data_IF_484024540435
#
_entry.id   IF_484024540435
#
_cell.length_a   1.000
_cell.length_b   1.000
_cell.length_c   1.000
_cell.angle_alpha   90.00
_cell.angle_beta   90.00
_cell.angle_gamma   90.00
#
_symmetry.space_group_name_H-M   'P 1'
#
loop_
_entity.id
_entity.type
_entity.pdbx_description
1 polymer ?
#
# COMPACT_ATOMS: atom_id res chain seq x y z
N UNK A 1 15.44 -1.71 -12.39
CA UNK A 1 14.01 -1.30 -13.01
C UNK A 1 13.92 -2.50 -13.76
N UNK A 2 12.73 -2.68 -13.31
CA UNK A 2 11.70 -4.34 -13.60
C UNK A 2 10.77 -3.56 -14.56
N UNK A 3 11.04 -3.66 -16.10
CA UNK A 3 10.41 -2.91 -16.74
C UNK A 3 8.89 -4.29 -16.80
N UNK A 4 7.63 -3.48 -15.77
CA UNK A 4 6.16 -3.94 -15.98
C UNK A 4 5.74 -4.41 -17.05
N UNK A 5 5.92 -5.12 -18.11
CA UNK A 5 5.54 -5.64 -19.42
C UNK A 5 3.85 -5.73 -19.26
N UNK A 6 3.34 -4.43 -19.88
CA UNK A 6 1.43 -4.50 -19.80
C UNK A 6 0.97 -6.17 -20.17
N UNK A 7 0.22 -7.04 -19.68
CA UNK A 7 -0.25 -8.39 -19.97
C UNK A 7 -1.03 -7.79 -21.49
N UNK A 8 -0.63 -8.78 -22.25
CA UNK A 8 -1.24 -8.51 -24.09
C UNK A 8 -2.88 -9.26 -23.58
N UNK A 9 -3.18 -9.20 -24.64
CA UNK A 9 -4.41 -9.60 -24.76
C UNK A 9 -4.70 -10.53 -25.90
N UNK A 10 -5.05 -11.83 -25.27
CA UNK A 10 -4.50 -13.61 -25.74
C UNK A 10 -5.26 -13.56 -26.75
N UNK A 11 -6.26 -13.64 -26.84
CA UNK A 11 -7.27 -12.86 -28.08
C UNK A 11 -6.94 -12.36 -29.27
N UNK A 12 -6.06 -11.28 -29.20
CA UNK A 12 -5.72 -10.09 -30.01
C UNK A 12 -4.66 -10.65 -30.43
N UNK A 13 -3.88 -11.05 -29.60
CA UNK A 13 -2.50 -11.96 -29.78
C UNK A 13 -2.62 -13.18 -30.87
N UNK A 14 -3.63 -13.47 -30.69
CA UNK A 14 -3.72 -15.06 -31.30
C UNK A 14 -4.05 -14.50 -32.80
N UNK A 15 -4.67 -13.24 -33.42
CA UNK A 15 -4.59 -12.94 -33.92
C UNK A 15 -4.05 -11.74 -34.80
N UNK A 16 -2.54 -11.87 -33.93
CA UNK A 16 -1.13 -11.26 -34.77
C UNK A 16 -1.40 -9.09 -34.39
N UNK A 17 -2.55 -9.62 -33.51
CA UNK A 17 -2.81 -7.69 -33.16
C UNK A 17 -2.04 -7.34 -31.42
N UNK A 18 -1.24 -6.78 -31.07
CA UNK A 18 -0.92 -6.18 -29.91
C UNK A 18 -1.99 -5.04 -29.70
N UNK A 19 -2.95 -5.48 -28.33
CA UNK A 19 -3.68 -4.76 -27.51
C UNK A 19 -3.44 -5.25 -26.19
N UNK A 20 -3.35 -4.14 -25.45
CA UNK A 20 -2.92 -4.33 -24.05
C UNK A 20 -4.20 -4.93 -23.28
N UNK A 21 -4.32 -5.83 -22.57
CA UNK A 21 -5.15 -6.45 -21.46
C UNK A 21 -5.92 -5.17 -20.32
N UNK A 22 -6.81 -5.24 -20.50
CA UNK A 22 -7.21 -4.58 -19.36
C UNK A 22 -8.35 -5.02 -18.47
N UNK A 23 -8.37 -6.59 -18.44
CA UNK A 23 -9.22 -7.53 -17.46
C UNK A 23 -8.14 -8.72 -17.76
N UNK A 24 -7.66 -10.00 -16.39
CA UNK A 24 -7.90 -10.96 -15.95
C UNK A 24 -8.50 -11.74 -16.24
N UNK A 25 -9.00 -12.92 -17.43
CA UNK A 25 -10.23 -13.89 -16.92
C UNK A 25 -9.42 -15.10 -16.26
N UNK A 26 -9.94 -15.63 -15.15
CA UNK A 26 -9.06 -16.49 -14.64
C UNK A 26 -9.76 -17.79 -14.84
N UNK A 27 -10.81 -18.19 -15.77
CA UNK A 27 -11.33 -19.39 -15.87
C UNK A 27 -10.80 -19.99 -17.42
N UNK A 28 -9.99 -18.70 -18.34
CA UNK A 28 -9.40 -18.54 -19.37
C UNK A 28 -8.33 -18.82 -19.18
N UNK A 29 -7.20 -18.26 -18.24
CA UNK A 29 -5.98 -17.90 -18.00
C UNK A 29 -5.38 -17.51 -19.31
N UNK A 30 -6.11 -16.12 -19.43
CA UNK A 30 -5.45 -15.29 -20.52
C UNK A 30 -6.22 -13.56 -20.19
N UNK A 31 -5.37 -12.63 -20.41
CA UNK A 31 -5.50 -11.16 -20.33
C UNK A 31 -6.31 -11.25 -21.62
N UNK A 32 -7.70 -10.14 -21.68
CA UNK A 32 -8.37 -9.41 -21.95
C UNK A 32 -8.20 -7.88 -22.68
N UNK A 33 -8.53 -7.71 -24.05
CA UNK A 33 -8.44 -6.03 -23.90
C UNK A 33 -10.47 -6.00 -23.62
N UNK A 34 -10.38 -4.47 -24.12
CA UNK A 34 -11.99 -3.90 -23.51
C UNK A 34 -13.37 -5.00 -24.38
N UNK A 35 -12.96 -4.89 -25.66
CA UNK A 35 -13.43 -5.49 -27.27
C UNK A 35 -13.73 -7.22 -26.67
N UNK A 36 -12.68 -7.33 -26.24
CA UNK A 36 -12.59 -9.10 -25.97
C UNK A 36 -13.53 -9.38 -24.55
N UNK A 37 -13.66 -8.27 -23.42
CA UNK A 37 -13.79 -8.62 -22.55
C UNK A 37 -15.31 -8.49 -22.56
N UNK A 38 -15.85 -7.28 -23.62
CA UNK A 38 -17.60 -7.19 -23.66
C UNK A 38 -17.94 -8.60 -24.41
N UNK A 39 -17.35 -8.79 -25.50
CA UNK A 39 -17.67 -10.16 -26.36
C UNK A 39 -17.49 -11.34 -25.72
N UNK A 40 -16.27 -11.59 -24.50
CA UNK A 40 -16.34 -12.57 -23.40
C UNK A 40 -17.82 -12.72 -22.76
N UNK A 41 -18.26 -11.85 -21.93
CA UNK A 41 -19.19 -11.09 -21.27
C UNK A 41 -20.75 -11.58 -21.40
N UNK A 42 -21.14 -11.20 -23.41
CA UNK A 42 -21.78 -11.60 -23.67
C UNK A 42 -22.48 -13.05 -24.38
N UNK A 43 -21.35 -13.88 -24.52
CA UNK A 43 -21.02 -15.80 -24.60
C UNK A 43 -21.43 -16.22 -23.96
N UNK A 44 -22.86 -17.41 -24.18
CA UNK A 44 -22.62 -17.97 -23.29
C UNK A 44 -21.83 -18.63 -22.73
N UNK A 45 -20.99 -19.65 -23.40
CA UNK A 45 -19.73 -20.40 -22.89
C UNK A 45 -18.72 -19.00 -21.60
N UNK A 46 -19.28 -17.96 -21.38
CA UNK A 46 -17.73 -17.61 -20.68
C UNK A 46 -18.17 -16.19 -20.14
N UNK A 47 -19.65 -15.59 -20.14
CA UNK A 47 -20.27 -14.67 -19.14
C UNK A 47 -19.88 -14.85 -17.56
N UNK A 48 -20.33 -16.70 -17.68
CA UNK A 48 -19.73 -16.81 -16.12
C UNK A 48 -18.70 -16.30 -15.30
N UNK A 49 -17.50 -16.22 -16.11
CA UNK A 49 -16.33 -16.33 -15.90
C UNK A 49 -15.80 -15.49 -15.11
N UNK A 50 -14.86 -15.93 -13.61
CA UNK A 50 -14.34 -15.16 -12.59
C UNK A 50 -13.47 -14.55 -14.27
N UNK A 51 -13.65 -12.99 -13.21
CA UNK A 51 -12.75 -11.89 -13.96
C UNK A 51 -12.58 -10.47 -13.02
N UNK A 52 -11.05 -10.46 -13.27
CA UNK A 52 -10.59 -9.25 -12.03
C UNK A 52 -9.68 -8.22 -13.18
N UNK A 53 -9.70 -6.50 -12.92
CA UNK A 53 -9.14 -6.02 -13.53
C UNK A 53 -7.37 -6.32 -13.66
N UNK A 54 -6.39 -5.84 -14.37
CA UNK A 54 -5.69 -5.85 -14.91
C UNK A 54 -3.99 -5.56 -13.40
N UNK A 55 -4.89 -4.54 -13.45
CA UNK A 55 -4.24 -3.00 -12.31
C UNK A 55 -3.97 -4.16 -11.01
N UNK A 56 -5.03 -4.96 -10.69
CA UNK A 56 -4.88 -5.82 -9.19
C UNK A 56 -4.61 -6.86 -9.46
N UNK A 57 -5.00 -7.78 -10.57
CA UNK A 57 -4.27 -9.38 -10.70
C UNK A 57 -2.42 -8.95 -10.97
N UNK A 58 -2.38 -7.53 -11.23
CA UNK A 58 -0.85 -7.12 -10.84
C UNK A 58 0.10 -7.28 -9.89
N UNK A 59 -1.16 -6.86 -8.54
CA UNK A 59 -0.50 -6.64 -7.52
C UNK A 59 -1.01 -8.06 -6.65
N UNK A 60 -1.40 -9.11 -7.35
CA UNK A 60 -1.79 -10.33 -6.54
C UNK A 60 -0.36 -10.79 -6.34
N UNK A 61 0.25 -11.68 -5.05
CA UNK A 61 1.25 -12.68 -4.72
C UNK A 61 1.42 -13.35 -5.67
N UNK A 62 2.35 -13.78 -6.23
CA UNK A 62 2.63 -14.73 -7.10
C UNK A 62 2.26 -16.36 -6.63
N UNK A 63 2.01 -16.51 -5.81
CA UNK A 63 1.45 -17.99 -5.75
C UNK A 63 -0.09 -17.96 -4.86
N UNK A 64 -0.81 -16.74 -5.75
CA UNK A 64 -2.25 -16.65 -5.74
C UNK A 64 -2.45 -16.90 -7.20
N UNK A 65 -1.19 -16.24 -8.44
CA UNK A 65 -1.71 -16.38 -9.59
C UNK A 65 -1.04 -17.51 -10.10
N UNK A 66 -0.43 -18.20 -9.54
CA UNK A 66 -0.01 -19.97 -9.87
C UNK A 66 -0.84 -20.90 -9.35
N UNK A 67 -2.26 -20.65 -8.87
CA UNK A 67 -3.05 -21.61 -8.46
C UNK A 67 -3.76 -22.39 -9.28
N UNK A 68 -3.30 -23.60 -9.68
CA UNK A 68 -4.20 -24.83 -10.53
C UNK A 68 -5.06 -24.58 -10.13
N UNK A 69 -6.39 -24.51 -11.26
CA UNK A 69 -7.79 -24.99 -10.85
C UNK A 69 -8.32 -25.62 -11.90
N UNK A 70 -7.04 -26.79 -11.96
CA UNK A 70 -7.47 -28.23 -13.03
C UNK A 70 -6.67 -29.04 -12.92
N UNK A 71 -6.84 -30.73 -12.05
CA UNK A 71 -6.63 -31.70 -11.97
C UNK A 71 -5.19 -31.67 -12.67
N UNK A 72 -4.33 -31.78 -12.11
CA UNK A 72 -2.98 -32.40 -12.72
C UNK A 72 -2.87 -33.83 -13.32
N UNK A 73 -3.87 -34.87 -13.20
CA UNK A 73 -3.89 -35.95 -13.73
C UNK A 73 -4.72 -35.88 -14.21
N UNK A 74 -5.99 -35.60 -14.71
CA UNK A 74 -7.23 -35.77 -15.37
C UNK A 74 -7.54 -34.69 -16.04
N UNK A 75 -6.87 -33.67 -15.97
CA UNK A 75 -7.15 -32.52 -16.70
C UNK A 75 -8.61 -31.91 -16.52
N UNK A 76 -9.14 -32.12 -15.53
CA UNK A 76 -10.72 -31.61 -15.26
C UNK A 76 -10.65 -30.12 -13.71
N UNK A 77 -11.41 -29.08 -14.29
CA UNK A 77 -11.65 -28.33 -12.96
C UNK A 77 -11.76 -28.78 -11.63
N UNK A 78 -11.00 -28.55 -10.88
CA UNK A 78 -11.13 -28.96 -8.97
C UNK A 78 -12.86 -28.75 -8.98
N UNK A 79 -13.20 -29.49 -8.63
CA UNK A 79 -14.90 -28.48 -7.72
C UNK A 79 -15.49 -29.38 -6.92
N UNK A 80 -14.38 -30.19 -5.95
CA UNK A 80 -14.99 -31.45 -5.16
C UNK A 80 -13.74 -30.78 -4.02
N UNK A 81 -14.10 -30.92 -2.83
CA UNK A 81 -12.76 -30.98 -1.48
C UNK A 81 -13.25 -32.03 -1.17
N UNK A 82 -12.14 -32.93 -0.55
CA UNK A 82 -12.51 -33.96 0.30
C UNK A 82 -11.60 -33.40 1.77
N UNK A 83 -12.57 -33.55 2.73
CA UNK A 83 -11.74 -33.12 4.59
C UNK A 83 -10.92 -34.53 4.91
N UNK A 84 -11.66 -35.75 4.39
CA UNK A 84 -10.44 -36.65 5.10
C UNK A 84 -8.89 -36.26 4.72
N UNK A 85 -8.80 -36.06 3.17
CA UNK A 85 -7.55 -35.93 2.78
C UNK A 85 -7.13 -34.36 2.79
N UNK A 86 -8.16 -33.79 3.10
CA UNK A 86 -7.79 -31.99 3.21
C UNK A 86 -7.18 -31.83 1.60
N UNK A 87 -8.06 -32.26 0.58
CA UNK A 87 -7.27 -31.70 -0.76
C UNK A 87 -8.61 -31.42 -1.73
N UNK A 88 -8.27 -31.05 -2.76
CA UNK A 88 -9.13 -30.62 -3.78
C UNK A 88 -9.56 -31.74 -4.84
N UNK A 89 -10.32 -32.20 -5.56
CA UNK A 89 -10.54 -33.35 -6.14
C UNK A 89 -11.53 -32.69 -7.67
N UNK A 90 -11.33 -33.49 -8.64
CA UNK A 90 -12.10 -33.60 -9.71
C UNK A 90 -12.98 -34.19 -9.51
N UNK A 91 -14.25 -34.71 -10.86
CA UNK A 91 -14.96 -35.57 -10.14
C UNK A 91 -14.37 -37.04 -10.66
N UNK A 92 -13.48 -37.50 -11.16
CA UNK A 92 -12.88 -38.58 -11.41
C UNK A 92 -11.45 -39.37 -10.24
N UNK A 93 -11.35 -38.04 -9.54
CA UNK A 93 -10.58 -37.97 -8.68
C UNK A 93 -11.10 -39.38 -7.22
N UNK A 94 -12.40 -38.96 -7.21
CA UNK A 94 -14.17 -39.41 -6.59
C UNK A 94 -13.67 -41.03 -6.69
N UNK A 95 -13.92 -40.86 -8.05
CA UNK A 95 -14.27 -42.21 -8.51
C UNK A 95 -12.80 -43.09 -8.60
N UNK A 96 -11.56 -42.84 -8.52
CA UNK A 96 -10.49 -43.47 -8.08
C UNK A 96 -9.62 -43.48 -7.28
N UNK A 97 -9.63 -42.47 -6.82
CA UNK A 97 -8.97 -42.23 -5.28
C UNK A 97 -9.40 -42.56 -4.05
N UNK A 98 -10.58 -41.38 -3.98
CA UNK A 98 -11.57 -41.25 -2.83
C UNK A 98 -13.16 -41.70 -2.87
N UNK A 99 -12.89 -43.24 -3.30
CA UNK A 99 -14.19 -44.07 -3.73
C UNK A 99 -14.64 -44.76 -2.25
N UNK A 100 -13.96 -44.47 -1.08
CA UNK A 100 -13.87 -45.19 0.38
C UNK A 100 -14.17 -43.72 1.14
N UNK A 101 -14.11 -42.56 0.70
CA UNK A 101 -14.08 -41.58 1.75
C UNK A 101 -15.53 -40.81 1.48
N UNK A 102 -15.87 -40.68 3.11
CA UNK A 102 -17.54 -40.43 3.34
C UNK A 102 -17.79 -38.88 3.46
N UNK A 103 -16.52 -38.22 3.68
CA UNK A 103 -16.46 -36.39 3.82
C UNK A 103 -16.44 -35.52 2.65
N UNK A 104 -17.10 -36.20 1.61
CA UNK A 104 -16.72 -35.35 0.54
C UNK A 104 -18.08 -34.36 0.14
N UNK A 105 -17.24 -33.44 -0.43
CA UNK A 105 -18.13 -31.62 0.13
C UNK A 105 -18.11 -30.52 -1.44
N UNK A 106 -18.97 -30.06 -1.99
CA UNK A 106 -18.64 -29.12 -3.08
C UNK A 106 -17.46 -28.15 -2.60
N UNK A 107 -16.35 -27.75 -3.89
CA UNK A 107 -15.69 -26.96 -2.91
C UNK A 107 -16.25 -25.72 -3.21
N UNK A 108 -17.44 -25.05 -3.70
CA UNK A 108 -17.88 -23.50 -3.75
C UNK A 108 -18.61 -23.75 -2.40
N UNK A 109 -19.22 -24.70 -1.88
CA UNK A 109 -19.59 -24.85 0.23
C UNK A 109 -18.84 -24.43 0.47
N UNK A 110 -17.42 -25.31 0.62
CA UNK A 110 -16.51 -25.37 1.69
C UNK A 110 -16.16 -23.55 1.28
N UNK A 111 -16.16 -22.95 0.15
CA UNK A 111 -15.26 -21.58 -0.38
C UNK A 111 -16.13 -20.46 0.86
N UNK A 112 -18.03 -21.17 0.69
CA UNK A 112 -19.04 -20.09 0.90
C UNK A 112 -18.90 -20.26 2.50
N UNK A 113 -18.95 -21.45 3.06
CA UNK A 113 -18.94 -21.68 4.51
C UNK A 113 -17.49 -21.22 5.27
N UNK A 114 -16.36 -21.18 4.20
CA UNK A 114 -15.03 -20.43 5.09
C UNK A 114 -15.28 -19.25 5.25
N UNK A 115 -15.79 -18.20 3.90
CA UNK A 115 -15.87 -16.86 4.07
C UNK A 115 -17.07 -16.56 5.29
N UNK A 116 -18.14 -17.27 5.57
CA UNK A 116 -18.99 -17.42 6.47
C UNK A 116 -18.27 -17.57 7.86
N UNK A 117 -17.64 -18.43 8.04
CA UNK A 117 -16.77 -18.77 9.24
C UNK A 117 -16.64 -17.58 10.29
N UNK A 118 -17.48 -18.18 11.26
CA UNK A 118 -16.88 -16.92 12.43
C UNK A 118 -15.65 -16.62 12.49
N UNK A 119 -14.29 -17.66 12.46
CA UNK A 119 -12.75 -17.70 12.91
C UNK A 119 -12.09 -16.70 11.64
N UNK A 120 -13.16 -16.83 9.99
CA UNK A 120 -12.67 -16.08 8.91
C UNK A 120 -13.21 -14.52 9.11
N UNK A 121 -14.19 -14.27 10.32
CA UNK A 121 -14.55 -12.63 10.19
C UNK A 121 -14.08 -12.15 11.46
N UNK A 122 -13.85 -12.97 12.16
CA UNK A 122 -12.97 -12.42 13.18
C UNK A 122 -11.72 -12.25 13.29
N UNK A 123 -10.62 -12.89 12.18
CA UNK A 123 -9.61 -12.97 11.82
C UNK A 123 -9.39 -11.61 11.13
N UNK A 124 -10.34 -11.23 9.95
CA UNK A 124 -10.64 -10.42 9.26
C UNK A 124 -10.77 -8.87 9.90
N UNK A 125 -12.08 -8.96 10.86
CA UNK A 125 -11.84 -7.99 11.46
C UNK A 125 -10.82 -7.42 12.55
N UNK A 126 -10.31 -8.64 12.75
CA UNK A 126 -8.77 -8.03 13.77
C UNK A 126 -7.31 -7.63 12.62
N UNK A 127 -7.48 -7.81 11.51
CA UNK A 127 -6.74 -7.54 10.80
C UNK A 127 -6.70 -6.27 10.54
N UNK A 128 -8.29 -6.13 10.14
CA UNK A 128 -8.83 -4.40 9.90
C UNK A 128 -8.34 -3.77 11.13
N UNK A 129 -8.96 -4.29 12.77
CA UNK A 129 -8.63 -3.03 13.57
C UNK A 129 -6.53 -2.91 13.22
N UNK A 130 -5.91 -3.90 13.38
CA UNK A 130 -4.43 -3.80 13.98
C UNK A 130 -4.18 -2.65 12.37
N UNK A 131 -5.07 -2.79 11.16
CA UNK A 131 -4.64 -1.80 10.04
C UNK A 131 -5.01 -0.12 10.00
N UNK A 132 -6.03 -0.20 11.08
CA UNK A 132 -6.49 1.61 11.18
C UNK A 132 -5.41 1.80 12.82
N UNK A 133 -5.21 0.67 13.66
CA UNK A 133 -4.54 1.27 14.34
C UNK A 133 -2.72 1.79 13.97
N UNK A 134 -2.14 1.15 13.03
CA UNK A 134 -0.67 1.39 12.24
C UNK A 134 -1.37 2.38 11.64
N UNK A 135 -2.39 2.95 10.97
CA UNK A 135 -2.84 4.30 9.78
C UNK A 135 -2.54 5.36 11.38
N UNK A 136 -3.14 4.68 12.53
CA UNK A 136 -3.12 6.44 13.39
C UNK A 136 -2.32 6.32 14.35
N UNK A 137 -1.50 5.50 14.36
CA UNK A 137 -0.11 5.64 15.27
C UNK A 137 0.72 6.08 14.30
N UNK A 138 0.51 6.03 12.45
CA UNK A 138 1.70 6.89 11.89
C UNK A 138 1.60 8.35 11.64
N UNK A 139 -0.04 8.68 11.56
CA UNK A 139 -0.60 10.37 11.99
C UNK A 139 -0.05 10.98 12.54
N UNK A 140 -0.53 10.14 14.54
CA UNK A 140 0.58 10.83 15.39
C UNK A 140 1.67 11.11 15.57
N UNK A 141 2.48 9.60 15.00
CA UNK A 141 4.29 10.05 14.53
C UNK A 141 4.02 11.52 13.72
N UNK A 142 3.82 11.41 12.29
CA UNK A 142 3.55 12.72 11.76
C UNK A 142 3.34 13.83 12.56
N UNK A 143 2.55 14.59 13.12
CA UNK A 143 1.80 15.36 14.01
C UNK A 143 3.02 15.63 14.95
N UNK A 144 3.33 14.92 16.05
CA UNK A 144 4.74 14.84 16.80
C UNK A 144 5.78 15.24 16.12
N UNK A 145 6.07 14.71 15.05
CA UNK A 145 7.59 15.65 14.59
C UNK A 145 6.93 16.86 13.52
N UNK A 146 6.18 17.20 13.21
CA UNK A 146 5.78 18.70 12.44
C UNK A 146 6.02 19.95 14.03
N UNK A 147 5.14 19.16 15.02
CA UNK A 147 5.24 19.86 16.05
C UNK A 147 6.19 20.20 17.22
N UNK A 148 6.80 18.94 16.85
CA UNK A 148 8.78 19.15 17.62
C UNK A 148 9.51 20.09 16.83
N UNK A 149 9.07 19.88 15.01
CA UNK A 149 9.93 20.78 14.77
C UNK A 149 9.55 22.53 14.91
N UNK A 150 8.30 22.23 14.63
CA UNK A 150 7.97 24.04 15.18
C UNK A 150 8.51 24.65 16.87
N UNK A 151 8.53 24.06 17.34
CA UNK A 151 9.16 24.11 19.04
C UNK A 151 10.62 24.23 18.91
N UNK A 152 11.07 23.54 17.82
CA UNK A 152 12.56 23.70 17.46
C UNK A 152 12.69 25.24 16.94
N UNK A 153 12.43 25.07 16.24
CA UNK A 153 12.35 27.13 15.14
C UNK A 153 12.26 28.20 16.20
N UNK A 154 11.10 27.42 16.83
CA UNK A 154 10.80 28.70 18.22
C UNK A 154 11.97 28.56 18.87
N UNK A 155 12.25 27.71 19.66
CA UNK A 155 13.61 27.85 20.46
C UNK A 155 14.71 28.70 19.40
N UNK A 156 15.01 28.50 18.40
CA UNK A 156 16.18 28.62 17.50
C UNK A 156 15.66 30.43 17.86
N UNK A 157 14.50 31.02 16.98
CA UNK A 157 14.41 32.52 16.92
C UNK A 157 14.51 33.28 18.43
N UNK A 158 14.09 32.32 19.77
CA UNK A 158 14.12 33.00 21.03
C UNK A 158 15.69 33.32 21.16
N UNK A 159 16.05 32.16 20.75
CA UNK A 159 17.78 32.48 21.16
C UNK A 159 18.56 33.29 20.42
N UNK A 160 18.00 33.48 19.55
CA UNK A 160 18.51 34.94 18.01
C UNK A 160 18.20 36.30 18.49
N UNK A 161 16.82 36.44 19.17
CA UNK A 161 16.57 37.50 19.74
C UNK A 161 17.10 38.13 20.98
N UNK A 162 17.61 36.95 21.98
CA UNK A 162 17.99 37.34 23.42
C UNK A 162 19.77 37.48 23.06
N UNK A 163 20.17 37.10 21.67
CA UNK A 163 21.73 37.76 21.43
C UNK A 163 21.65 38.49 20.92
N UNK A 164 20.10 39.10 20.20
CA UNK A 164 20.42 40.38 19.67
C UNK A 164 20.37 41.81 20.43
N UNK A 165 19.01 41.73 21.19
CA UNK A 165 19.15 42.45 22.40
C UNK A 165 19.58 42.41 23.43
N UNK A 166 21.24 41.07 23.75
CA UNK A 166 22.28 41.28 24.33
C UNK A 166 23.05 42.66 23.67
N UNK A 167 23.46 42.68 22.40
CA UNK A 167 24.09 42.97 21.52
C UNK A 167 24.33 44.94 21.94
N UNK A 168 22.35 44.83 21.00
CA UNK A 168 22.18 46.43 21.06
C UNK A 168 22.21 47.19 22.40
N UNK A 169 22.26 46.05 23.67
CA UNK A 169 22.42 46.70 25.14
C UNK A 169 24.02 46.95 24.95
N UNK A 170 24.63 46.30 24.95
CA UNK A 170 26.37 46.27 24.96
C UNK A 170 26.54 47.56 23.78
N UNK A 171 26.11 47.94 22.43
CA UNK A 171 26.48 48.80 21.99
C UNK A 171 25.85 50.23 22.46
N UNK A 172 24.55 50.09 23.11
CA UNK A 172 24.15 51.47 23.52
C UNK A 172 25.19 51.69 25.00
N UNK A 173 25.72 50.82 25.87
CA UNK A 173 26.47 51.03 27.11
C UNK A 173 28.08 51.68 26.33
N UNK A 174 28.56 51.20 25.18
CA UNK A 174 29.98 51.40 24.85
C UNK A 174 29.88 52.73 23.97
N UNK A 175 28.58 53.06 23.32
CA UNK A 175 28.53 54.64 23.22
C UNK A 175 28.44 55.49 23.91
N UNK A 176 27.28 55.41 25.10
CA UNK A 176 27.63 56.22 26.04
C UNK A 176 28.86 56.56 27.08
N UNK A 177 29.64 55.66 27.01
CA UNK A 177 30.69 55.28 27.87
C UNK A 177 32.02 56.29 26.76
N UNK A 178 31.77 55.70 25.83
CA UNK A 178 33.13 56.80 24.62
C UNK A 178 32.62 58.31 24.58
N UNK A 179 31.59 58.42 24.93
CA UNK A 179 31.17 59.50 24.45
C UNK A 179 31.13 60.40 25.86
N UNK A 180 30.80 60.10 26.93
CA UNK A 180 31.47 60.22 28.13
C UNK A 180 32.90 60.96 28.53
N UNK A 181 33.57 60.09 27.88
CA UNK A 181 35.34 59.82 27.82
C UNK A 181 35.35 61.22 26.69
N UNK A 182 34.88 61.27 25.54
CA UNK A 182 35.05 62.49 24.96
C UNK A 182 34.47 64.14 25.65
N UNK A 183 33.72 64.29 26.40
CA UNK A 183 33.39 65.31 26.52
C UNK A 183 34.35 65.61 27.68
N UNK A 184 34.69 64.57 29.09
CA UNK A 184 35.63 65.12 29.14
C UNK A 184 37.09 65.19 28.87
N UNK A 185 37.32 65.04 28.26
CA UNK A 185 38.70 65.21 27.33
C UNK A 185 38.65 66.68 26.52
N UNK A 186 37.17 66.91 25.98
CA UNK A 186 37.05 68.24 25.49
C UNK A 186 37.04 69.48 26.75
N UNK A 187 36.66 69.33 27.55
CA UNK A 187 36.40 69.88 29.06
C UNK A 187 38.09 69.99 29.94
N UNK A 188 38.30 69.30 29.63
CA UNK A 188 40.12 68.85 29.88
C UNK A 188 41.01 70.35 28.68
N UNK A 189 40.82 70.02 27.59
CA UNK A 189 41.90 70.37 26.54
C UNK A 189 41.03 72.23 26.80
N UNK A 190 39.88 72.17 26.95
CA UNK A 190 39.35 73.83 27.00
C UNK A 190 39.88 75.02 28.54
N UNK A 191 40.09 73.98 29.44
CA UNK A 191 40.43 74.41 30.78
C UNK A 191 42.17 74.58 30.87
N UNK A 192 42.95 73.79 29.91
CA UNK A 192 44.37 73.78 29.76
C UNK A 192 44.88 75.05 28.46
N UNK A 193 43.70 75.81 27.95
CA UNK A 193 44.38 76.66 27.02
C UNK A 193 43.55 77.69 27.45
N UNK A 194 43.46 78.03 28.01
CA UNK A 194 42.50 79.13 28.81
C UNK A 194 43.67 80.23 30.00
#
# INVERSE_FOLDING_TARGET
MMATSVPSCGVCEYRLIFKAASIWCSDCDEGLCLDCKEHHGISKATRKHGTIPISDYQTLPDYITNIKQICSVHDEKYQIYCNEHECTCCSKCIVEKHTKCQNIVALDDIVKNTKTSNAFLEIHETLNEVAENIKRIRQDKNGNQKSLSEKRKQIECEIQQVRLIINQHLDKLQKNFVTELHEKEQKRVRKSGS
#
